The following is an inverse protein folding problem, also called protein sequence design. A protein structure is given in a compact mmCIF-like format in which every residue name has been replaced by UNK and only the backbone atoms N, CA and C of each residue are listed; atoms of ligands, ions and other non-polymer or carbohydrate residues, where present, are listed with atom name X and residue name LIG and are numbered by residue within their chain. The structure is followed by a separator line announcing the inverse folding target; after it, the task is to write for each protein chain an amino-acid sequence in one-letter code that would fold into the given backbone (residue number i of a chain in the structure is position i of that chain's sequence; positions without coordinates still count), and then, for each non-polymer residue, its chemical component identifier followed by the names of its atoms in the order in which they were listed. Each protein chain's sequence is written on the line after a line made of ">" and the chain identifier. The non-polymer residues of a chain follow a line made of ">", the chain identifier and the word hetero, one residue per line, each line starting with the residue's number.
data_IF_016205316771
#
_entry.id   IF_016205316771
#
_cell.length_a   1.000
_cell.length_b   1.000
_cell.length_c   1.000
_cell.angle_alpha   90.00
_cell.angle_beta   90.00
_cell.angle_gamma   90.00
#
_symmetry.space_group_name_H-M   'P 1'
#
loop_
_entity.id
_entity.type
_entity.pdbx_description
1 polymer ?
#
# COMPACT_ATOMS: atom_id res chain seq x y z
N UNK A 1 -28.00 7.10 0.49
CA UNK A 1 -27.59 7.05 -0.82
C UNK A 1 -26.06 6.75 -1.09
N UNK A 2 -25.71 5.91 -1.43
CA UNK A 2 -24.68 5.45 -2.35
C UNK A 2 -24.35 5.96 -3.59
N UNK A 3 -23.02 6.27 -4.11
CA UNK A 3 -22.76 6.36 -5.48
C UNK A 3 -21.47 6.13 -5.49
N UNK A 4 -21.17 5.30 -6.52
CA UNK A 4 -19.89 4.96 -7.43
C UNK A 4 -19.47 5.55 -8.29
N UNK A 5 -18.15 5.82 -8.60
CA UNK A 5 -17.96 6.47 -9.61
C UNK A 5 -16.08 6.25 -9.78
N UNK A 6 -15.57 6.03 -11.10
CA UNK A 6 -14.45 5.52 -11.98
C UNK A 6 -13.97 6.72 -12.45
N UNK A 7 -12.84 7.02 -11.92
CA UNK A 7 -11.94 7.84 -12.13
C UNK A 7 -10.17 7.49 -12.47
N UNK A 8 -10.13 8.21 -13.50
CA UNK A 8 -8.87 7.61 -14.54
C UNK A 8 -7.57 8.76 -13.98
N UNK A 9 -6.72 8.47 -13.23
CA UNK A 9 -5.63 9.31 -13.17
C UNK A 9 -4.12 8.90 -14.10
N UNK A 10 -3.87 9.62 -14.84
CA UNK A 10 -2.21 9.47 -15.89
C UNK A 10 -1.81 9.53 -14.43
N UNK A 11 -0.54 8.37 -14.96
CA UNK A 11 0.64 8.52 -14.02
C UNK A 11 1.61 9.65 -15.14
N UNK A 12 2.92 10.21 -13.89
CA UNK A 12 3.97 11.01 -14.36
C UNK A 12 5.08 10.55 -14.96
N UNK A 13 4.66 9.56 -15.26
CA UNK A 13 6.35 8.27 -15.74
C UNK A 13 5.11 7.14 -15.99
N UNK A 14 5.68 5.75 -17.13
CA UNK A 14 5.42 4.96 -16.87
C UNK A 14 5.51 3.93 -15.53
N UNK A 15 5.07 3.53 -14.72
CA UNK A 15 5.16 2.43 -13.63
C UNK A 15 4.86 0.91 -14.08
N UNK A 16 6.08 0.17 -13.68
CA UNK A 16 6.79 -1.02 -14.16
C UNK A 16 6.90 -1.84 -13.11
N UNK A 17 5.87 -2.96 -12.80
CA UNK A 17 6.71 -4.16 -12.05
C UNK A 17 6.63 -5.17 -12.66
N UNK A 18 7.47 -6.27 -12.14
CA UNK A 18 7.63 -7.95 -12.49
C UNK A 18 6.61 -8.30 -13.25
N UNK A 19 5.60 -7.79 -12.91
CA UNK A 19 3.94 -8.42 -13.52
C UNK A 19 3.91 -7.74 -14.75
N UNK A 20 4.26 -6.46 -15.47
CA UNK A 20 3.45 -5.68 -16.13
C UNK A 20 3.73 -4.14 -16.14
N UNK A 21 3.33 -3.04 -17.00
CA UNK A 21 3.95 -1.69 -17.01
C UNK A 21 2.30 -1.09 -17.18
N UNK A 22 1.87 0.16 -16.36
CA UNK A 22 0.99 0.86 -16.51
C UNK A 22 0.80 2.65 -16.75
N UNK A 23 0.11 3.61 -17.55
CA UNK A 23 0.35 4.80 -17.79
C UNK A 23 -0.17 5.85 -16.98
N UNK A 24 -1.43 5.18 -16.09
CA UNK A 24 -2.85 5.22 -15.81
C UNK A 24 -3.17 4.62 -14.42
N UNK A 25 -3.75 5.23 -13.63
CA UNK A 25 -4.26 5.08 -12.62
C UNK A 25 -5.66 4.58 -12.35
N UNK A 26 -6.16 3.79 -12.53
CA UNK A 26 -7.98 3.56 -12.12
C UNK A 26 -8.63 3.13 -10.92
N UNK A 27 -9.22 3.91 -10.33
CA UNK A 27 -9.89 4.01 -9.31
C UNK A 27 -11.63 3.99 -9.07
N UNK A 28 -12.01 3.77 -7.84
CA UNK A 28 -13.54 3.84 -7.64
C UNK A 28 -13.83 4.42 -6.48
N UNK A 29 -14.45 5.77 -6.73
CA UNK A 29 -14.64 6.57 -5.66
C UNK A 29 -15.82 6.31 -5.52
N UNK A 30 -16.35 5.84 -3.87
CA UNK A 30 -17.89 6.41 -3.84
C UNK A 30 -18.00 7.29 -2.73
N UNK A 31 -19.28 7.71 -2.80
CA UNK A 31 -19.77 8.73 -1.97
C UNK A 31 -21.07 7.88 -1.23
N UNK A 32 -21.20 8.60 -0.09
CA UNK A 32 -22.57 7.89 0.86
C UNK A 32 -22.68 9.53 1.60
N UNK A 33 -23.81 9.23 0.72
CA UNK A 33 -24.62 10.90 1.70
C UNK A 33 -25.73 10.98 2.62
N UNK A 34 -26.12 10.98 3.90
CA UNK A 34 -26.99 10.80 4.94
C UNK A 34 -26.79 12.33 5.29
N UNK A 35 -28.76 12.36 5.66
CA UNK A 35 -28.65 13.64 6.50
C UNK A 35 -28.41 15.23 6.15
N UNK A 36 -27.60 15.18 4.31
CA UNK A 36 -27.25 16.17 4.17
C UNK A 36 -25.50 16.28 4.31
N UNK A 37 -25.01 14.86 5.21
CA UNK A 37 -23.52 14.66 4.77
C UNK A 37 -23.47 14.09 4.01
N UNK A 38 -21.89 14.01 3.44
CA UNK A 38 -21.01 13.01 2.82
C UNK A 38 -19.87 13.02 3.12
N UNK A 39 -19.95 11.48 3.55
CA UNK A 39 -18.29 11.04 3.55
C UNK A 39 -18.37 10.16 1.86
N UNK A 40 -17.08 10.06 1.65
CA UNK A 40 -16.07 9.36 0.42
C UNK A 40 -15.21 8.57 0.94
N UNK A 41 -14.38 7.77 -0.31
CA UNK A 41 -13.73 6.76 0.16
C UNK A 41 -13.17 6.50 -1.74
N UNK A 42 -11.96 5.83 -1.55
CA UNK A 42 -11.08 5.40 -2.49
C UNK A 42 -10.96 4.00 -2.60
N UNK A 43 -10.92 2.72 -3.80
CA UNK A 43 -10.32 1.86 -3.60
C UNK A 43 -9.51 1.97 -5.36
N UNK A 44 -8.84 0.87 -5.25
CA UNK A 44 -7.99 0.26 -6.52
C UNK A 44 -8.11 -0.97 -6.85
N UNK A 45 -8.94 -1.30 -8.25
CA UNK A 45 -9.73 -3.07 -7.73
C UNK A 45 -8.15 -3.46 -8.56
N UNK A 46 -7.65 -4.43 -8.20
CA UNK A 46 -6.64 -5.27 -9.03
C UNK A 46 -6.55 -6.74 -9.09
N UNK A 47 -6.23 -6.53 -10.34
CA UNK A 47 -6.82 -7.79 -11.40
C UNK A 47 -5.69 -9.51 -10.76
N UNK A 48 -4.85 -8.70 -10.08
CA UNK A 48 -3.82 -10.19 -9.56
C UNK A 48 -4.92 -10.51 -8.20
N UNK A 49 -5.88 -10.12 -7.87
CA UNK A 49 -6.42 -10.80 -6.73
C UNK A 49 -8.25 -10.98 -7.49
N UNK A 50 -8.33 -10.98 -8.45
CA UNK A 50 -9.50 -11.32 -9.54
C UNK A 50 -10.59 -10.21 -9.36
N UNK A 51 -9.94 -9.13 -8.85
CA UNK A 51 -10.69 -7.91 -9.21
C UNK A 51 -10.82 -7.28 -10.20
N UNK A 52 -12.01 -6.26 -10.87
CA UNK A 52 -12.10 -5.52 -12.24
C UNK A 52 -13.06 -3.93 -11.54
N UNK A 53 -12.97 -3.25 -12.36
CA UNK A 53 -13.94 -2.21 -12.07
C UNK A 53 -14.81 -2.08 -11.58
N UNK A 54 -15.55 -3.44 -13.05
CA UNK A 54 -16.85 -3.84 -12.91
C UNK A 54 -17.40 -4.67 -11.88
N UNK A 55 -16.56 -5.84 -11.81
CA UNK A 55 -16.82 -6.36 -10.34
C UNK A 55 -16.83 -5.65 -9.40
N UNK A 56 -16.01 -4.70 -8.94
CA UNK A 56 -16.15 -4.21 -7.47
C UNK A 56 -16.74 -2.83 -7.53
N UNK A 57 -17.53 -2.24 -8.55
CA UNK A 57 -18.58 -1.49 -8.84
C UNK A 57 -19.91 -2.30 -8.64
N UNK A 58 -20.08 -3.36 -9.38
CA UNK A 58 -21.33 -4.42 -8.65
C UNK A 58 -21.06 -4.74 -7.21
N UNK A 59 -20.48 -4.99 -6.62
CA UNK A 59 -20.42 -5.17 -5.34
C UNK A 59 -20.82 -4.05 -5.06
N UNK A 60 -20.46 -3.32 -4.86
CA UNK A 60 -20.65 -1.84 -4.06
C UNK A 60 -22.00 -1.24 -4.50
N UNK A 61 -22.98 -1.38 -6.01
CA UNK A 61 -24.47 -1.06 -5.93
C UNK A 61 -25.05 -2.07 -5.77
N UNK A 62 -24.65 -3.33 -5.13
CA UNK A 62 -25.28 -4.56 -4.44
C UNK A 62 -25.75 -4.49 -3.54
N UNK A 63 -25.52 -3.59 -2.54
CA UNK A 63 -25.26 -3.09 -0.79
C UNK A 63 -26.69 -2.46 -0.62
N UNK A 64 -27.27 -2.82 0.75
CA UNK A 64 -28.30 -2.26 0.96
C UNK A 64 -28.04 -0.91 0.96
N UNK A 65 -29.47 0.08 1.25
CA UNK A 65 -29.20 1.18 1.64
C UNK A 65 -29.02 1.25 3.01
N UNK A 66 -28.84 2.01 3.69
CA UNK A 66 -28.75 2.46 4.98
C UNK A 66 -26.99 1.59 5.81
N UNK A 67 -26.54 0.81 4.71
CA UNK A 67 -25.38 -0.24 5.33
C UNK A 67 -24.35 0.52 6.15
N UNK A 68 -23.93 -0.04 7.57
CA UNK A 68 -23.72 0.69 8.97
C UNK A 68 -21.95 -0.11 8.45
N UNK A 69 -20.60 0.25 9.41
CA UNK A 69 -19.56 -0.16 8.71
C UNK A 69 -19.54 -1.43 9.80
N UNK A 70 -20.62 -1.93 11.20
CA UNK A 70 -20.39 -3.27 11.33
C UNK A 70 -20.97 -3.77 10.18
N UNK A 71 -22.36 -3.98 9.49
CA UNK A 71 -22.62 -4.71 9.02
C UNK A 71 -21.90 -4.90 7.42
N UNK A 72 -20.78 -3.99 7.23
CA UNK A 72 -20.54 -4.35 5.97
C UNK A 72 -19.41 -5.85 5.75
N UNK A 73 -19.20 -6.26 6.76
CA UNK A 73 -17.74 -7.21 7.17
C UNK A 73 -18.81 -8.39 6.54
N UNK A 74 -20.03 -8.68 7.04
CA UNK A 74 -20.87 -9.69 6.58
C UNK A 74 -21.72 -9.70 5.15
N UNK A 75 -21.61 -8.80 4.93
CA UNK A 75 -21.73 -8.07 3.41
C UNK A 75 -21.36 -8.03 2.52
N UNK A 76 -19.73 -7.32 2.61
CA UNK A 76 -18.47 -7.74 1.61
C UNK A 76 -17.23 -8.57 2.11
N UNK A 77 -16.76 -9.66 1.16
CA UNK A 77 -15.44 -9.91 1.41
C UNK A 77 -14.73 -8.97 2.15
N UNK A 78 -13.43 -8.82 2.32
CA UNK A 78 -12.09 -8.05 2.28
C UNK A 78 -12.12 -8.22 0.85
N UNK A 79 -11.26 -6.49 0.54
CA UNK A 79 -11.39 -6.55 -0.80
C UNK A 79 -11.37 -4.85 -1.08
N UNK A 80 -11.44 -4.45 -2.50
CA UNK A 80 -11.23 -3.17 -2.56
C UNK A 80 -12.59 -2.38 -2.89
N UNK A 81 -13.91 -3.20 -2.81
CA UNK A 81 -15.20 -2.78 -2.80
C UNK A 81 -15.35 -2.33 -1.12
N UNK A 82 -15.29 -3.13 -0.47
CA UNK A 82 -15.15 -3.31 0.96
C UNK A 82 -14.40 -1.98 1.50
N UNK A 83 -13.53 -1.71 1.17
CA UNK A 83 -12.37 -0.87 1.08
C UNK A 83 -13.39 0.63 1.04
N UNK A 84 -13.11 1.08 -0.11
CA UNK A 84 -13.92 2.69 -0.56
C UNK A 84 -15.39 2.32 0.54
N UNK A 85 -15.85 1.78 0.54
CA UNK A 85 -17.27 1.87 1.25
C UNK A 85 -16.84 1.72 3.08
N UNK A 86 -16.00 1.03 3.34
CA UNK A 86 -15.37 1.66 4.75
C UNK A 86 -15.20 2.63 4.98
N UNK A 87 -14.15 3.50 3.99
CA UNK A 87 -13.49 4.65 4.39
C UNK A 87 -14.33 5.69 4.21
N UNK A 88 -15.43 5.70 3.17
CA UNK A 88 -16.47 6.45 3.10
C UNK A 88 -17.61 6.57 4.46
N UNK A 89 -17.77 5.31 5.12
CA UNK A 89 -18.52 5.35 6.29
C UNK A 89 -17.81 6.13 7.15
N UNK A 90 -16.11 6.13 7.73
CA UNK A 90 -15.56 6.30 8.83
C UNK A 90 -15.80 7.92 8.63
N UNK A 91 -15.66 8.37 7.27
CA UNK A 91 -15.48 10.01 6.92
C UNK A 91 -17.14 10.45 7.12
N UNK A 92 -18.03 9.29 6.67
CA UNK A 92 -19.40 10.20 6.76
C UNK A 92 -19.63 10.60 8.18
N UNK A 93 -19.59 9.84 9.22
CA UNK A 93 -19.29 9.06 11.01
C UNK A 93 -18.36 10.70 11.52
N UNK A 94 -17.57 10.60 11.02
CA UNK A 94 -16.89 11.46 11.68
C UNK A 94 -17.47 13.11 11.28
N UNK A 95 -17.80 13.41 9.82
CA UNK A 95 -18.41 14.61 10.02
C UNK A 95 -19.84 14.84 10.42
N UNK A 96 -20.67 13.73 10.29
CA UNK A 96 -21.75 13.85 11.21
C UNK A 96 -21.62 14.08 12.54
N UNK A 97 -20.51 13.38 13.50
CA UNK A 97 -20.19 14.08 14.69
C UNK A 97 -19.35 15.01 15.05
N UNK A 98 -18.65 15.89 14.08
CA UNK A 98 -18.02 16.96 14.28
C UNK A 98 -16.71 16.71 14.68
N UNK A 99 -16.30 15.43 14.57
CA UNK A 99 -15.02 14.96 14.76
C UNK A 99 -13.69 14.30 14.08
N UNK A 100 -12.75 14.38 14.00
CA UNK A 100 -11.89 13.58 13.15
C UNK A 100 -11.61 12.12 13.22
N UNK A 101 -11.83 11.02 12.02
CA UNK A 101 -11.95 9.87 12.12
C UNK A 101 -10.83 9.14 13.42
N UNK A 102 -9.66 9.98 13.22
CA UNK A 102 -8.54 9.27 14.57
C UNK A 102 -9.43 9.42 15.86
N UNK A 103 -10.20 10.37 16.22
CA UNK A 103 -10.75 10.78 17.27
C UNK A 103 -11.80 10.01 17.77
N UNK A 104 -12.30 9.20 16.88
CA UNK A 104 -13.35 8.27 16.31
C UNK A 104 -12.96 6.55 16.82
N UNK A 105 -11.49 6.51 16.20
CA UNK A 105 -11.19 5.07 16.03
C UNK A 105 -10.45 5.11 17.27
N UNK A 106 -10.06 6.15 18.17
CA UNK A 106 -9.77 5.90 19.54
C UNK A 106 -7.76 6.11 19.65
N UNK A 107 -7.19 6.41 18.30
CA UNK A 107 -6.35 6.96 17.98
C UNK A 107 -5.36 8.13 18.39
N UNK A 108 -3.82 8.72 18.35
CA UNK A 108 -4.11 10.31 18.95
C UNK A 108 -3.78 10.49 17.44
N UNK A 109 -4.12 11.30 17.87
CA UNK A 109 -3.52 12.56 16.38
C UNK A 109 -2.45 12.58 15.50
N UNK A 110 -2.40 11.96 14.24
CA UNK A 110 -1.17 11.35 13.11
C UNK A 110 -0.58 12.93 13.74
N UNK A 111 1.08 12.57 13.13
CA UNK A 111 1.35 13.19 12.42
C UNK A 111 2.55 13.00 11.13
N UNK A 112 3.08 13.62 10.53
CA UNK A 112 3.78 13.60 9.08
C UNK A 112 4.82 11.97 9.34
N UNK A 113 4.71 11.11 8.44
CA UNK A 113 5.44 9.85 8.00
C UNK A 113 6.56 10.25 6.89
N UNK A 114 7.44 9.42 7.18
CA UNK A 114 8.45 9.27 5.86
C UNK A 114 7.94 8.27 5.65
N UNK A 115 7.46 8.34 3.75
CA UNK A 115 7.20 7.52 3.11
C UNK A 115 8.28 7.29 2.13
N UNK A 116 8.27 5.89 1.36
CA UNK A 116 8.99 5.07 0.36
C UNK A 116 8.63 5.93 -0.86
N UNK A 117 9.52 6.19 -1.83
CA UNK A 117 9.49 6.75 -2.99
C UNK A 117 9.73 5.70 -3.99
N UNK A 118 8.81 4.97 -5.26
CA UNK A 118 9.01 3.91 -5.63
C UNK A 118 9.75 4.40 -7.16
N UNK A 119 10.43 3.64 -7.22
CA UNK A 119 11.60 3.52 -8.86
C UNK A 119 11.13 2.24 -9.57
N UNK A 120 10.62 2.75 -10.43
CA UNK A 120 9.80 1.33 -11.69
C UNK A 120 11.50 0.71 -11.82
N UNK A 121 10.74 -0.76 -12.25
CA UNK A 121 11.81 -1.60 -12.79
C UNK A 121 12.21 -1.07 -14.05
N UNK A 122 13.32 -0.78 -15.28
CA UNK A 122 13.61 -0.67 -15.70
C UNK A 122 15.27 -0.70 -15.89
N UNK A 123 15.62 -0.25 -17.09
CA UNK A 123 17.05 -0.86 -17.54
C UNK A 123 18.30 -0.02 -16.50
N UNK A 124 19.41 -0.95 -16.12
CA UNK A 124 20.29 -0.40 -15.10
C UNK A 124 20.75 1.05 -14.79
N UNK A 125 21.41 1.51 -15.94
CA UNK A 125 21.38 3.03 -16.63
C UNK A 125 20.24 3.63 -15.90
N UNK A 126 18.96 3.73 -16.73
CA UNK A 126 17.69 4.33 -16.36
C UNK A 126 17.52 4.26 -14.68
N UNK A 127 17.65 3.48 -14.13
CA UNK A 127 17.15 2.92 -12.53
C UNK A 127 18.32 3.96 -12.54
N UNK A 128 19.83 4.18 -12.53
CA UNK A 128 20.71 4.87 -11.79
C UNK A 128 20.42 6.29 -11.45
N UNK A 129 19.85 6.90 -12.88
CA UNK A 129 19.70 7.84 -13.07
C UNK A 129 18.50 8.77 -12.42
N UNK A 130 16.99 7.59 -12.36
CA UNK A 130 15.75 7.57 -11.67
C UNK A 130 16.50 7.92 -10.01
N UNK A 131 17.25 7.06 -9.51
CA UNK A 131 17.93 6.97 -7.78
C UNK A 131 18.57 8.70 -7.72
N UNK A 132 19.85 8.56 -8.88
CA UNK A 132 20.37 10.60 -8.69
C UNK A 132 19.06 11.47 -8.42
N UNK A 133 17.96 11.39 -9.60
CA UNK A 133 17.39 12.40 -9.57
C UNK A 133 16.37 12.32 -8.03
N UNK A 134 16.29 11.30 -7.53
CA UNK A 134 15.71 10.84 -6.26
C UNK A 134 16.56 10.72 -5.02
N UNK A 135 18.04 11.01 -4.52
CA UNK A 135 18.84 10.27 -3.63
C UNK A 135 18.45 11.46 -2.24
N UNK A 136 17.47 12.90 -2.96
CA UNK A 136 17.27 13.46 -1.42
C UNK A 136 16.29 12.87 -1.12
N UNK A 137 15.85 11.66 -1.44
CA UNK A 137 14.89 11.11 -0.58
C UNK A 137 15.34 9.87 0.64
N UNK A 138 14.65 10.22 1.30
CA UNK A 138 14.92 9.28 2.86
C UNK A 138 14.92 7.90 2.54
N UNK A 139 14.06 7.39 1.72
CA UNK A 139 13.60 5.84 1.27
C UNK A 139 13.34 5.76 -0.38
N UNK A 140 14.40 4.74 -0.80
CA UNK A 140 13.68 4.13 -2.04
C UNK A 140 13.53 3.24 -1.92
N UNK A 141 12.27 2.61 -2.71
CA UNK A 141 11.60 1.56 -2.88
C UNK A 141 12.07 1.21 -4.16
N UNK A 142 11.97 -0.05 -4.20
CA UNK A 142 13.01 -0.35 -6.20
C UNK A 142 11.99 -1.64 -6.58
N UNK A 143 11.13 -1.54 -7.48
CA UNK A 143 10.78 -2.68 -8.51
C UNK A 143 11.98 -3.55 -8.66
N UNK A 144 12.11 -4.89 -8.53
CA UNK A 144 12.95 -5.84 -9.03
C UNK A 144 12.12 -7.13 -9.27
N UNK A 145 12.45 -8.25 -9.80
CA UNK A 145 12.02 -9.49 -9.89
C UNK A 145 11.97 -10.66 -11.34
N UNK A 146 13.03 -9.79 -11.45
CA UNK A 146 13.59 -10.34 -13.20
C UNK A 146 14.69 -10.93 -12.71
N UNK A 147 15.30 -12.16 -14.66
CA UNK A 147 16.81 -12.22 -14.16
C UNK A 147 17.47 -10.99 -14.26
N UNK A 148 18.94 -11.27 -13.65
CA UNK A 148 19.74 -9.99 -13.80
C UNK A 148 19.05 -9.09 -12.87
N UNK A 149 18.55 -9.25 -11.68
CA UNK A 149 18.30 -7.83 -11.24
C UNK A 149 19.29 -7.25 -10.30
N UNK A 150 20.51 -8.03 -10.29
CA UNK A 150 22.49 -7.42 -9.47
C UNK A 150 22.43 -6.46 -9.98
N UNK A 151 22.55 -6.06 -11.01
CA UNK A 151 22.99 -5.20 -12.09
C UNK A 151 22.46 -3.58 -11.77
N UNK A 152 20.65 -3.67 -11.64
CA UNK A 152 19.80 -2.78 -11.42
C UNK A 152 20.20 -2.42 -9.34
N UNK A 153 20.16 -3.03 -8.90
CA UNK A 153 20.52 -2.53 -7.74
C UNK A 153 22.17 -2.04 -7.28
N UNK A 154 22.58 -2.50 -8.08
CA UNK A 154 24.26 -1.77 -7.72
C UNK A 154 24.04 -0.36 -8.64
N UNK A 155 23.34 -0.51 -9.71
CA UNK A 155 23.01 0.96 -10.29
C UNK A 155 22.22 1.37 -9.61
N UNK A 156 21.43 1.41 -8.82
CA UNK A 156 20.30 2.31 -8.05
C UNK A 156 21.06 3.19 -6.59
N UNK A 157 21.97 2.01 -5.96
CA UNK A 157 22.59 2.30 -4.71
C UNK A 157 23.81 3.22 -4.95
N UNK A 158 24.04 3.16 -6.90
CA UNK A 158 25.46 4.03 -7.16
C UNK A 158 24.69 5.40 -7.22
N UNK A 159 23.68 5.74 -7.27
CA UNK A 159 22.36 6.72 -7.89
C UNK A 159 22.08 7.44 -6.80
N UNK A 160 22.15 6.66 -5.47
CA UNK A 160 21.36 7.04 -4.27
C UNK A 160 22.27 6.78 -2.89
N UNK A 161 23.77 6.94 -2.94
CA UNK A 161 24.50 5.91 -1.91
C UNK A 161 23.93 6.44 -0.08
N UNK A 162 22.96 7.16 0.14
CA UNK A 162 22.82 7.73 1.34
C UNK A 162 21.56 7.26 1.50
N UNK A 163 20.37 7.01 0.47
CA UNK A 163 19.01 6.75 0.76
C UNK A 163 18.93 5.18 1.26
N UNK A 164 18.42 4.80 2.57
CA UNK A 164 17.72 3.78 2.62
C UNK A 164 17.30 3.01 1.36
N UNK A 165 17.61 1.57 1.55
CA UNK A 165 16.86 1.13 -0.35
C UNK A 165 15.89 0.00 0.29
N UNK A 166 14.56 -0.31 0.31
CA UNK A 166 13.85 -0.98 0.38
C UNK A 166 13.52 -1.77 -1.26
N UNK A 167 13.38 -3.64 -1.39
CA UNK A 167 13.19 -4.21 -2.57
C UNK A 167 12.13 -4.78 -2.92
N UNK A 168 10.94 -4.34 -3.58
CA UNK A 168 10.08 -5.54 -3.78
C UNK A 168 10.16 -6.10 -4.94
N UNK A 169 10.18 -7.75 -5.36
CA UNK A 169 10.39 -8.58 -6.35
C UNK A 169 9.12 -8.57 -6.47
N UNK A 170 7.85 -8.71 -5.67
CA UNK A 170 6.50 -9.30 -6.47
C UNK A 170 6.34 -10.35 -6.88
N UNK A 171 6.86 -10.79 -6.37
CA UNK A 171 6.57 -12.56 -6.51
C UNK A 171 7.59 -13.38 -7.36
N UNK A 172 8.67 -12.04 -8.08
CA UNK A 172 9.23 -12.34 -9.25
C UNK A 172 10.58 -13.30 -8.61
N UNK A 173 11.05 -14.02 -7.65
CA UNK A 173 12.12 -15.23 -7.47
C UNK A 173 11.63 -16.11 -6.80
N UNK A 174 12.42 -17.17 -6.96
CA UNK A 174 12.86 -18.53 -6.40
C UNK A 174 13.37 -18.46 -5.54
N UNK A 175 13.00 -19.39 -4.58
CA UNK A 175 13.50 -19.39 -3.21
C UNK A 175 15.71 -19.69 -3.34
N UNK A 176 15.78 -20.09 -4.67
CA UNK A 176 17.32 -20.62 -5.12
C UNK A 176 17.90 -19.28 -5.31
N UNK A 177 17.19 -18.16 -6.23
CA UNK A 177 17.50 -17.05 -6.86
C UNK A 177 17.45 -16.07 -5.19
N UNK A 178 16.29 -16.23 -4.56
CA UNK A 178 16.79 -15.47 -2.94
C UNK A 178 17.88 -15.71 -2.64
N UNK A 179 18.21 -16.79 -2.20
CA UNK A 179 19.92 -17.23 -1.72
C UNK A 179 20.35 -17.09 -2.45
N UNK A 180 21.01 -17.12 -3.51
CA UNK A 180 21.61 -16.40 -4.31
C UNK A 180 22.09 -14.75 -4.58
N UNK A 181 20.62 -14.09 -4.06
CA UNK A 181 21.13 -12.79 -4.04
C UNK A 181 21.34 -12.21 -2.58
N UNK A 182 21.18 -12.59 -1.69
CA UNK A 182 20.66 -12.60 0.31
C UNK A 182 22.04 -11.93 0.20
N UNK A 183 23.50 -12.37 -0.24
CA UNK A 183 24.55 -12.02 -0.03
C UNK A 183 24.96 -10.25 -0.60
N UNK A 184 24.43 -10.19 -1.51
CA UNK A 184 24.16 -9.11 -2.46
C UNK A 184 23.16 -8.03 -1.92
N UNK A 185 22.47 -8.86 -1.32
CA UNK A 185 21.21 -7.39 -0.75
C UNK A 185 22.12 -7.05 0.39
N UNK A 186 22.93 -7.97 1.46
CA UNK A 186 23.65 -7.25 2.84
C UNK A 186 24.59 -6.18 2.29
N UNK A 187 25.42 -6.99 1.05
CA UNK A 187 26.40 -5.60 0.71
C UNK A 187 26.25 -4.45 0.49
N UNK A 188 24.85 -4.34 -0.25
CA UNK A 188 24.55 -3.01 -1.02
C UNK A 188 23.74 -2.48 -0.01
N UNK A 189 23.51 -2.61 1.29
CA UNK A 189 22.40 -2.37 2.61
C UNK A 189 21.21 -1.81 2.14
N UNK A 190 20.98 -3.49 1.60
CA UNK A 190 19.28 -3.36 1.18
C UNK A 190 18.71 -3.53 3.26
N UNK A 191 17.54 -2.36 3.19
CA UNK A 191 16.83 -2.45 4.51
C UNK A 191 15.83 -3.58 4.85
N UNK A 192 15.09 -4.00 3.82
CA UNK A 192 13.97 -4.98 3.71
C UNK A 192 13.60 -5.72 2.08
N UNK A 193 12.88 -6.79 2.19
CA UNK A 193 12.77 -7.54 0.97
C UNK A 193 11.33 -7.62 0.62
N UNK A 194 10.51 -7.39 0.51
CA UNK A 194 8.98 -7.36 0.07
C UNK A 194 8.69 -8.56 -0.96
N UNK A 195 7.96 -9.38 -0.59
CA UNK A 195 7.45 -10.32 -1.15
C UNK A 195 8.49 -10.93 -2.57
N UNK A 196 9.77 -11.67 -1.64
CA UNK A 196 10.15 -12.29 -2.74
C UNK A 196 9.97 -13.48 -3.50
N UNK A 197 9.10 -14.24 -3.23
CA UNK A 197 8.42 -15.60 -3.52
C UNK A 197 6.98 -15.31 -4.04
N UNK A 198 6.86 -16.03 -4.81
CA UNK A 198 4.97 -16.28 -5.10
C UNK A 198 4.37 -16.60 -3.86
N UNK A 199 3.43 -16.13 -3.18
CA UNK A 199 2.39 -16.37 -2.24
C UNK A 199 1.74 -17.84 -2.07
N UNK A 200 1.49 -18.41 -3.39
CA UNK A 200 1.22 -19.98 -3.61
C UNK A 200 2.22 -20.56 -3.49
N UNK A 201 3.45 -20.24 -3.41
CA UNK A 201 4.75 -21.04 -3.04
C UNK A 201 6.04 -20.77 -2.26
N UNK A 202 5.45 -19.87 -1.17
CA UNK A 202 6.13 -19.29 -0.06
C UNK A 202 7.09 -20.09 1.10
N UNK A 203 6.30 -21.24 1.03
CA UNK A 203 6.60 -22.32 1.96
C UNK A 203 8.67 -22.44 2.36
N UNK A 204 8.65 -22.42 1.29
CA UNK A 204 10.54 -22.53 1.29
C UNK A 204 11.24 -21.18 1.56
N UNK A 205 10.54 -20.60 2.09
CA UNK A 205 11.11 -19.29 3.13
C UNK A 205 11.32 -19.84 4.29
N UNK A 206 10.69 -21.03 4.27
CA UNK A 206 10.63 -21.69 6.03
C UNK A 206 12.05 -22.55 6.20
N UNK A 207 13.20 -22.05 7.00
CA UNK A 207 14.36 -22.54 7.42
C UNK A 207 15.69 -21.65 6.12
N UNK A 208 14.71 -20.95 5.31
CA UNK A 208 15.83 -20.32 4.88
C UNK A 208 16.57 -19.12 5.34
N UNK A 209 17.70 -18.98 5.07
CA UNK A 209 18.45 -17.86 5.93
C UNK A 209 18.13 -16.46 5.21
N UNK A 210 17.25 -15.85 5.84
CA UNK A 210 17.16 -14.52 5.47
C UNK A 210 17.82 -13.45 6.33
N UNK A 211 18.81 -12.68 5.76
CA UNK A 211 20.17 -12.00 6.64
C UNK A 211 19.41 -10.54 6.45
N UNK A 212 18.29 -10.26 5.40
CA UNK A 212 17.66 -8.87 5.33
C UNK A 212 16.47 -9.13 5.76
N UNK A 213 15.32 -8.51 6.51
CA UNK A 213 13.95 -8.55 6.82
C UNK A 213 13.36 -8.89 5.64
N UNK A 214 12.01 -9.89 5.30
CA UNK A 214 11.29 -9.72 4.73
C UNK A 214 9.96 -9.71 4.95
N UNK A 215 8.88 -8.94 3.73
CA UNK A 215 8.22 -8.84 4.20
C UNK A 215 7.00 -9.22 3.33
N UNK A 216 5.90 -9.81 3.55
CA UNK A 216 4.58 -10.25 2.91
C UNK A 216 3.90 -9.07 2.37
N UNK A 217 3.45 -8.78 1.55
CA UNK A 217 2.64 -8.33 0.58
C UNK A 217 1.58 -8.99 -0.15
N UNK A 218 1.64 -9.92 -0.82
CA UNK A 218 0.99 -11.17 -1.64
C UNK A 218 0.32 -12.09 -0.45
N UNK A 219 1.03 -12.10 -0.07
CA UNK A 219 1.05 -13.13 1.15
C UNK A 219 0.11 -13.04 2.53
N UNK A 220 -0.07 -11.81 2.24
CA UNK A 220 -1.06 -10.57 4.26
C UNK A 220 -1.78 -10.28 3.43
N UNK A 221 -3.12 -10.64 3.38
CA UNK A 221 -4.54 -9.82 3.05
C UNK A 221 -5.11 -9.09 4.66
N UNK A 222 -5.43 -10.10 5.29
CA UNK A 222 -6.16 -9.56 6.63
C UNK A 222 -5.81 -10.30 7.84
N UNK A 223 -6.54 -10.02 9.07
CA UNK A 223 -5.85 -11.05 10.03
C UNK A 223 -5.74 -12.61 9.97
N UNK A 224 -6.88 -13.18 9.15
CA UNK A 224 -6.76 -14.82 8.51
C UNK A 224 -5.42 -15.19 8.08
N UNK A 225 -4.40 -14.36 7.42
CA UNK A 225 -3.48 -14.20 6.70
C UNK A 225 -1.92 -14.69 7.68
N UNK A 226 -2.21 -14.22 9.12
CA UNK A 226 -0.72 -13.90 9.95
C UNK A 226 -0.27 -15.45 10.51
N UNK A 227 -1.99 -16.24 10.68
CA UNK A 227 -1.34 -17.86 11.21
C UNK A 227 -0.17 -18.58 9.70
N UNK A 228 -0.38 -18.50 8.49
CA UNK A 228 0.21 -18.63 7.63
C UNK A 228 1.45 -17.92 7.29
N UNK A 229 1.94 -17.16 7.59
CA UNK A 229 3.07 -16.20 7.70
C UNK A 229 4.11 -17.06 9.01
N UNK A 230 4.25 -17.54 10.05
CA UNK A 230 4.84 -18.16 11.03
C UNK A 230 6.17 -18.76 10.43
N UNK A 231 7.02 -18.17 10.29
CA UNK A 231 8.27 -19.00 10.17
C UNK A 231 8.80 -18.39 8.94
N UNK A 232 7.92 -17.56 7.99
CA UNK A 232 8.69 -16.94 6.31
C UNK A 232 8.23 -15.68 6.48
N UNK A 233 7.70 -14.87 7.47
CA UNK A 233 8.39 -13.21 7.37
C UNK A 233 8.31 -12.77 8.72
N UNK A 234 9.78 -11.40 8.63
CA UNK A 234 9.16 -10.83 8.97
C UNK A 234 8.61 -9.67 9.80
N UNK A 235 8.26 -8.85 8.49
CA UNK A 235 7.04 -7.63 8.05
C UNK A 235 5.58 -7.90 7.61
N UNK A 236 4.51 -7.36 7.80
CA UNK A 236 3.71 -7.31 7.13
C UNK A 236 3.23 -5.75 6.25
N UNK A 237 3.31 -5.84 5.07
CA UNK A 237 2.49 -5.13 4.29
C UNK A 237 1.51 -4.79 4.08
N UNK A 238 0.77 -3.66 4.77
CA UNK A 238 -0.80 -3.39 5.17
C UNK A 238 -1.37 -3.08 4.01
N UNK A 239 -2.35 -3.07 3.04
CA UNK A 239 -2.65 -1.96 2.60
C UNK A 239 -4.33 -1.97 2.49
N UNK A 240 -4.93 -1.05 2.40
CA UNK A 240 -6.64 -0.96 2.67
C UNK A 240 -6.97 -1.33 1.70
N UNK A 241 -6.84 -1.91 0.59
CA UNK A 241 -7.63 -2.88 -1.01
C UNK A 241 -7.42 -4.08 -0.98
N UNK A 242 -6.75 -4.76 0.42
CA UNK A 242 -6.45 -5.91 1.03
C UNK A 242 -7.06 -6.56 1.97
N UNK A 243 -7.43 -5.38 3.13
CA UNK A 243 -7.68 -5.43 4.03
C UNK A 243 -9.14 -5.20 4.09
N UNK A 244 -9.79 -4.28 2.67
CA UNK A 244 -11.23 -4.27 2.70
C UNK A 244 -11.12 -3.25 3.62
N UNK A 245 -10.48 -1.99 3.87
CA UNK A 245 -10.52 -0.87 4.42
C UNK A 245 -10.41 -0.26 5.95
N UNK A 246 -10.19 0.62 6.49
CA UNK A 246 -9.73 0.94 7.72
C UNK A 246 -9.96 0.07 8.86
N UNK A 247 -11.05 -0.04 8.92
CA UNK A 247 -11.20 -1.01 10.30
C UNK A 247 -10.81 -2.57 10.81
N UNK A 248 -10.31 -3.45 9.33
CA UNK A 248 -9.54 -4.33 9.55
C UNK A 248 -8.13 -3.87 8.97
N UNK A 249 -7.63 -2.92 8.70
CA UNK A 249 -6.61 -2.76 8.62
C UNK A 249 -5.59 -2.10 10.25
N UNK A 250 -6.61 -1.43 10.71
CA UNK A 250 -6.30 -1.16 12.52
C UNK A 250 -5.52 -2.13 12.86
N UNK A 251 -7.14 -3.63 12.72
CA UNK A 251 -7.40 -4.92 13.54
C UNK A 251 -5.79 -5.67 13.30
N UNK A 252 -5.63 -5.36 11.72
CA UNK A 252 -4.31 -6.61 11.66
C UNK A 252 -3.35 -6.32 12.02
N UNK A 253 -2.88 -4.30 11.82
CA UNK A 253 -2.05 -3.72 12.77
C UNK A 253 -1.68 -4.21 14.31
N UNK A 254 -2.99 -4.35 14.67
CA UNK A 254 -2.71 -4.85 16.25
C UNK A 254 -2.28 -6.24 16.07
N UNK A 255 -3.01 -6.88 15.73
CA UNK A 255 -2.67 -8.61 15.77
C UNK A 255 -1.26 -8.71 15.23
N UNK A 256 -0.84 -8.18 13.86
CA UNK A 256 0.55 -8.17 13.39
C UNK A 256 1.50 -8.29 14.73
N UNK A 257 1.73 -6.83 15.52
CA UNK A 257 2.48 -6.63 16.46
C UNK A 257 2.60 -7.26 17.65
N UNK A 258 0.99 -7.99 17.82
CA UNK A 258 0.90 -8.29 19.07
C UNK A 258 1.80 -9.97 18.96
N UNK A 259 1.76 -10.31 17.64
CA UNK A 259 2.26 -12.14 17.14
C UNK A 259 3.83 -11.48 16.58
N UNK A 260 4.36 -10.57 17.11
CA UNK A 260 6.21 -9.83 16.89
C UNK A 260 6.24 -9.49 15.47
N UNK A 261 5.95 -9.11 14.65
CA UNK A 261 5.56 -8.88 13.44
C UNK A 261 6.16 -7.18 13.22
N UNK A 262 7.21 -6.99 12.68
CA UNK A 262 6.89 -5.44 11.94
C UNK A 262 6.23 -5.26 11.18
N UNK A 263 5.42 -3.96 10.78
CA UNK A 263 4.66 -3.52 10.11
C UNK A 263 5.31 -2.39 8.81
N UNK A 264 4.73 -2.77 7.66
CA UNK A 264 5.04 -1.81 6.35
C UNK A 264 3.00 -1.58 6.45
N UNK A 265 3.27 -0.05 6.08
CA UNK A 265 2.03 0.53 5.60
C UNK A 265 2.17 0.48 4.15
N UNK A 266 1.53 0.14 3.04
CA UNK A 266 1.43 0.47 1.60
C UNK A 266 0.13 1.09 1.13
N UNK A 267 0.50 1.07 -0.05
CA UNK A 267 -0.88 1.12 -1.18
C UNK A 267 -0.94 0.65 -2.47
N UNK A 268 -1.89 0.69 -3.07
CA UNK A 268 -1.70 0.30 -4.44
C UNK A 268 -1.67 1.87 -5.04
N UNK A 269 -1.44 2.11 -6.90
CA UNK A 269 -1.13 3.28 -6.76
C UNK A 269 -2.34 4.10 -6.89
N UNK A 270 -2.64 4.63 -6.18
CA UNK A 270 -4.15 5.30 -6.26
C UNK A 270 -3.90 7.66 -5.81
N UNK A 271 -4.75 7.57 -5.70
CA UNK A 271 -4.80 9.19 -5.67
C UNK A 271 -4.57 9.45 -3.90
N UNK A 272 -4.56 11.08 -3.22
CA UNK A 272 -4.49 11.05 -2.10
C UNK A 272 -5.64 10.86 -1.27
N UNK A 273 -6.85 10.17 -1.93
CA UNK A 273 -7.58 9.57 -0.75
C UNK A 273 -7.77 8.50 -0.31
N UNK A 274 -7.18 7.80 -1.17
CA UNK A 274 -6.85 6.00 -1.10
C UNK A 274 -5.48 6.34 0.30
N UNK A 275 -5.01 7.10 0.34
CA UNK A 275 -3.55 7.05 1.13
C UNK A 275 -4.23 7.63 2.24
N UNK A 276 -5.06 9.00 2.55
CA UNK A 276 -5.52 9.32 3.66
C UNK A 276 -5.85 8.17 4.82
N UNK A 277 -6.76 7.51 4.86
CA UNK A 277 -6.82 6.44 5.64
C UNK A 277 -5.94 5.59 6.05
N UNK A 278 -4.90 5.40 5.28
CA UNK A 278 -3.77 4.62 5.52
C UNK A 278 -2.82 5.28 6.85
N UNK A 279 -2.89 7.10 6.33
CA UNK A 279 -1.60 7.69 6.92
C UNK A 279 -1.82 7.45 8.40
N UNK A 280 -3.35 6.99 8.97
CA UNK A 280 -3.42 6.57 10.27
C UNK A 280 -3.00 4.91 10.68
N UNK A 281 -3.02 4.04 10.02
CA UNK A 281 -2.13 3.06 9.85
C UNK A 281 -0.95 3.06 10.22
N UNK A 282 -0.50 4.14 9.35
CA UNK A 282 0.83 3.95 8.82
C UNK A 282 1.73 4.39 10.43
N UNK A 283 0.87 5.03 11.31
CA UNK A 283 1.66 6.06 12.54
C UNK A 283 2.35 4.51 13.64
N UNK A 284 3.78 5.39 13.30
CA UNK A 284 4.86 3.95 13.99
C UNK A 284 5.32 2.59 13.34
N UNK A 285 4.41 2.60 12.09
CA UNK A 285 5.24 1.24 11.28
C UNK A 285 6.94 1.43 10.70
N UNK A 286 7.37 0.67 10.96
CA UNK A 286 8.83 0.55 10.36
C UNK A 286 9.13 1.12 9.19
N UNK A 287 7.98 0.91 7.98
CA UNK A 287 8.16 1.44 6.78
C UNK A 287 7.00 1.88 6.12
N UNK A 288 6.97 2.87 5.68
CA UNK A 288 5.42 3.66 4.88
C UNK A 288 6.11 3.51 2.99
N UNK A 289 4.50 3.18 2.15
CA UNK A 289 4.72 2.95 1.16
C UNK A 289 3.88 3.41 0.58
N UNK A 290 2.85 5.42 0.72
CA UNK A 290 2.14 6.02 0.39
C UNK A 290 2.17 6.76 -0.55
N UNK A 291 3.24 6.64 -1.57
CA UNK A 291 3.69 7.30 -3.11
C UNK A 291 2.82 7.43 -3.76
N UNK A 292 1.65 6.59 -3.98
CA UNK A 292 0.48 6.74 -5.09
C UNK A 292 0.37 8.27 -5.82
N UNK A 293 0.32 9.14 -4.82
CA UNK A 293 0.01 10.49 -5.09
C UNK A 293 1.17 11.10 -6.05
N UNK A 294 2.52 10.42 -5.63
CA UNK A 294 4.24 11.60 -5.96
C UNK A 294 4.36 10.66 -7.46
N UNK A 295 3.44 9.67 -7.60
CA UNK A 295 3.45 8.72 -9.02
C UNK A 295 2.66 9.06 -10.45
N UNK A 296 1.59 9.98 -9.48
CA UNK A 296 0.86 11.12 -10.63
C UNK A 296 0.91 12.17 -11.26
N UNK A 297 0.25 11.96 -12.73
CA UNK A 297 0.61 13.68 -13.55
C UNK A 297 -0.16 14.53 -12.62
N UNK A 298 -1.02 14.05 -12.26
CA UNK A 298 -2.55 15.04 -11.11
C UNK A 298 -3.09 14.20 -10.09
N UNK A 299 -3.28 14.44 -9.22
CA UNK A 299 -4.11 14.22 -8.01
C UNK A 299 -5.34 14.95 -7.68
N UNK A 300 -5.87 14.93 -6.69
CA UNK A 300 -7.30 15.59 -5.96
C UNK A 300 -7.05 17.33 -5.86
N UNK A 301 -7.98 17.32 -6.03
CA UNK A 301 -7.92 18.96 -5.57
C UNK A 301 -7.72 19.34 -4.12
N UNK A 302 -7.82 18.90 -3.59
CA UNK A 302 -7.19 19.26 -2.23
C UNK A 302 -6.61 17.47 -1.77
N UNK A 303 -5.10 17.73 -2.29
CA UNK A 303 -4.44 16.47 -1.92
C UNK A 303 -3.85 16.42 -0.57
N UNK A 304 -3.33 15.14 -0.63
CA UNK A 304 -2.18 15.03 0.83
C UNK A 304 -0.92 16.18 0.44
N UNK A 305 -0.20 16.23 1.61
CA UNK A 305 0.89 17.31 1.20
C UNK A 305 2.03 16.41 1.66
N UNK A 306 3.06 16.31 0.69
CA UNK A 306 4.11 15.72 0.74
C UNK A 306 5.67 16.62 1.20
N UNK A 307 6.25 16.64 2.30
CA UNK A 307 7.14 17.51 2.30
C UNK A 307 8.58 16.60 3.06
N UNK A 308 9.77 16.95 2.19
CA UNK A 308 11.01 16.23 2.53
C UNK A 308 10.94 14.78 2.81
N UNK A 309 10.16 14.25 1.58
CA UNK A 309 9.70 12.75 1.85
C UNK A 309 9.15 11.84 2.77
N UNK A 310 7.98 12.74 3.49
CA UNK A 310 7.31 12.61 4.40
C UNK A 310 5.60 13.29 3.73
N UNK A 311 4.71 12.57 4.30
CA UNK A 311 3.26 12.05 4.01
C UNK A 311 2.93 12.95 4.75
N UNK A 312 2.08 13.78 4.92
CA UNK A 312 1.16 14.38 6.33
C UNK A 312 0.02 13.66 6.47
N UNK A 313 -0.55 13.63 7.45
CA UNK A 313 -2.32 13.55 7.50
C UNK A 313 -3.11 14.63 6.73
N UNK A 314 -4.13 13.77 6.64
CA UNK A 314 -5.33 14.62 5.18
C UNK A 314 -5.75 15.66 6.46
N UNK A 315 -6.33 16.74 5.63
CA UNK A 315 -7.03 17.71 6.47
C UNK A 315 -8.72 17.68 6.19
N UNK A 316 -9.27 17.96 6.77
CA UNK A 316 -10.72 18.07 7.15
C UNK A 316 -11.31 17.74 5.19
N UNK A 317 -10.92 18.77 4.39
CA UNK A 317 -11.61 18.78 3.21
C UNK A 317 -10.98 17.81 2.12
N UNK A 318 -10.20 16.90 2.59
CA UNK A 318 -9.98 15.81 1.78
C UNK A 318 -10.53 14.85 2.69
N UNK A 319 -10.31 14.61 3.56
CA UNK A 319 -11.00 13.02 4.11
C UNK A 319 -11.01 12.94 5.78
N UNK A 320 -12.27 12.83 6.61
CA UNK A 320 -12.09 12.32 7.96
C UNK A 320 -12.09 13.65 8.80
#
# INVERSE_FOLDING_TARGET
>A
MISVTADTFRLAEVFTISRGSRTEAKVLTVRITRGGVTGWGECVPYARYGESLDSVTAQIEGLPEGITRAALYDALPPGAARNAVDCALWDLEAKAAGKRVWELAGLSAPGPEVTCYTLSLAEPEQMRAAAAKNAHRPILKIKLGTPDDMPRLEAVRAGAPKSVIVVDANEGWSAEVYADLAPHLVRLGVAMVEQPLPAIDDEALIGLARPVPVCADESCHDRKSLSHLQGKYDLVNIKLDKTGGLTEALALRQAALAEGYGVMVGCMVGSSLAMAPATLVAQGAAYVDLDGPLLLAQDRESPLRYADGRICPPEPGLWG
#
